data_IF_022018457187
#
_entry.id   IF_022018457187
#
_cell.length_a   1.000
_cell.length_b   1.000
_cell.length_c   1.000
_cell.angle_alpha   90.00
_cell.angle_beta   90.00
_cell.angle_gamma   90.00
#
_symmetry.space_group_name_H-M   'P 1'
#
loop_
_entity.id
_entity.type
_entity.pdbx_description
1 polymer ?
#
# COMPACT_ATOMS: atom_id res chain seq x y z
N UNK A 1 -31.06 39.64 23.47
CA UNK A 1 -29.89 39.80 22.77
C UNK A 1 -28.74 39.11 23.36
N UNK A 2 -28.76 37.82 22.92
CA UNK A 2 -27.30 37.22 23.54
C UNK A 2 -26.84 36.08 21.81
N UNK A 3 -25.74 36.77 21.53
CA UNK A 3 -25.30 36.28 20.29
C UNK A 3 -25.12 34.96 19.84
N UNK A 4 -24.96 33.99 19.24
CA UNK A 4 -24.65 32.50 19.17
C UNK A 4 -23.31 32.02 19.15
N UNK A 5 -22.97 31.78 20.95
CA UNK A 5 -21.68 31.46 21.29
C UNK A 5 -20.64 30.51 20.02
N UNK A 6 -19.59 31.26 20.16
CA UNK A 6 -18.70 30.16 19.50
C UNK A 6 -18.75 28.95 19.09
N UNK A 7 -18.90 28.12 18.47
CA UNK A 7 -18.67 26.61 18.17
C UNK A 7 -17.13 26.19 18.44
N UNK A 8 -16.84 25.92 18.99
CA UNK A 8 -15.75 25.25 19.76
C UNK A 8 -14.67 24.80 18.48
N UNK A 9 -13.02 25.23 18.47
CA UNK A 9 -12.39 24.21 17.47
C UNK A 9 -12.09 22.69 17.55
N UNK A 10 -13.39 22.13 18.19
CA UNK A 10 -13.21 20.96 18.26
C UNK A 10 -14.12 20.54 16.87
N UNK A 11 -14.58 21.24 16.51
CA UNK A 11 -15.68 20.88 15.39
C UNK A 11 -14.63 20.55 14.10
N UNK A 12 -13.73 21.91 13.96
CA UNK A 12 -12.89 21.71 13.13
C UNK A 12 -11.97 20.64 13.12
N UNK A 13 -11.33 20.18 14.60
CA UNK A 13 -10.87 19.02 14.49
C UNK A 13 -11.13 17.77 13.77
N UNK A 14 -12.72 17.59 14.29
CA UNK A 14 -13.49 16.14 13.63
C UNK A 14 -13.59 16.41 12.32
N UNK A 15 -13.92 17.79 11.77
CA UNK A 15 -13.90 17.84 10.14
C UNK A 15 -13.00 17.73 9.87
N UNK A 16 -11.86 17.82 9.92
CA UNK A 16 -10.38 17.97 9.48
C UNK A 16 -10.05 16.55 9.31
N UNK A 17 -10.09 15.60 10.43
CA UNK A 17 -10.18 14.57 10.55
C UNK A 17 -11.02 13.15 9.89
N UNK A 18 -12.14 13.91 9.37
CA UNK A 18 -13.38 13.58 8.79
C UNK A 18 -12.78 13.76 6.80
N UNK A 19 -11.46 14.59 6.86
CA UNK A 19 -11.61 14.73 5.12
C UNK A 19 -10.39 14.15 5.24
N UNK A 20 -10.33 13.85 3.49
CA UNK A 20 -9.30 13.06 2.99
C UNK A 20 -7.76 13.60 2.91
N UNK A 21 -7.96 14.60 3.54
CA UNK A 21 -6.65 15.73 3.67
C UNK A 21 -5.64 15.17 4.86
N UNK A 22 -6.49 14.88 6.07
CA UNK A 22 -5.93 14.69 7.12
C UNK A 22 -5.04 13.11 7.46
N UNK A 23 -5.34 11.94 6.08
CA UNK A 23 -4.72 11.25 5.96
C UNK A 23 -3.32 11.59 5.65
N UNK A 24 -3.22 12.22 4.36
CA UNK A 24 -2.06 12.88 3.72
C UNK A 24 -0.86 13.62 4.35
N UNK A 25 -1.42 14.56 5.32
CA UNK A 25 -0.32 15.05 6.19
C UNK A 25 0.28 14.28 7.14
N UNK A 26 -0.47 14.00 7.81
CA UNK A 26 0.57 12.34 8.69
C UNK A 26 2.24 12.11 8.00
N UNK A 27 1.46 11.33 7.17
CA UNK A 27 2.54 10.87 5.43
C UNK A 27 3.72 11.95 5.10
N UNK A 28 3.05 12.86 4.89
CA UNK A 28 4.17 14.25 4.87
C UNK A 28 5.07 14.06 5.65
N UNK A 29 4.50 14.26 6.86
CA UNK A 29 5.23 15.17 8.14
C UNK A 29 6.24 13.68 8.56
N UNK A 30 5.76 12.38 8.25
CA UNK A 30 6.56 11.09 8.30
C UNK A 30 7.85 11.28 7.53
N UNK A 31 7.28 11.31 6.16
CA UNK A 31 8.65 11.40 5.42
C UNK A 31 9.59 12.73 5.14
N UNK A 32 8.93 13.79 5.94
CA UNK A 32 9.66 14.78 6.00
C UNK A 32 10.97 14.90 7.28
N UNK A 33 10.15 13.96 8.47
CA UNK A 33 10.91 13.47 9.56
C UNK A 33 12.27 12.67 9.25
N UNK A 34 11.52 11.25 8.61
CA UNK A 34 12.41 10.64 8.18
C UNK A 34 13.58 10.67 7.29
N UNK A 35 13.57 12.08 6.30
CA UNK A 35 14.38 12.83 5.73
C UNK A 35 15.02 13.58 6.85
N UNK A 36 14.64 14.19 7.69
CA UNK A 36 15.52 15.16 8.84
C UNK A 36 16.68 14.27 9.63
N UNK A 37 16.23 13.59 9.98
CA UNK A 37 16.70 11.95 10.17
C UNK A 37 17.81 11.37 9.94
N UNK A 38 17.81 11.11 8.69
CA UNK A 38 18.39 10.79 7.72
C UNK A 38 19.57 11.58 7.24
N UNK A 39 19.46 12.57 7.37
CA UNK A 39 20.64 13.59 7.18
C UNK A 39 21.39 14.25 8.34
N UNK A 40 21.05 13.84 9.42
CA UNK A 40 21.17 13.91 11.21
C UNK A 40 22.52 13.36 11.65
N UNK A 41 22.97 13.69 12.44
CA UNK A 41 23.56 12.86 13.26
C UNK A 41 23.37 11.54 13.76
N UNK A 42 21.85 11.21 13.67
CA UNK A 42 20.92 10.43 14.39
C UNK A 42 20.86 8.96 13.25
N UNK A 43 21.48 9.68 11.86
CA UNK A 43 20.68 8.38 10.92
C UNK A 43 21.61 7.28 11.41
N UNK A 44 22.95 7.26 11.96
CA UNK A 44 23.39 5.79 11.74
C UNK A 44 22.99 5.01 13.58
N UNK A 45 22.20 5.83 14.69
CA UNK A 45 21.07 5.43 15.38
C UNK A 45 19.88 4.92 15.07
N UNK A 46 19.56 5.45 13.54
CA UNK A 46 18.32 4.90 13.49
C UNK A 46 18.65 3.65 12.69
N UNK A 47 19.11 3.52 12.16
CA UNK A 47 19.47 2.40 11.01
C UNK A 47 20.36 1.14 11.22
N UNK A 48 21.23 1.23 12.59
CA UNK A 48 21.68 0.28 13.81
C UNK A 48 20.63 -0.49 14.63
N UNK A 49 19.90 0.45 15.07
CA UNK A 49 18.38 0.08 15.40
C UNK A 49 16.94 -1.21 14.37
N UNK A 50 17.29 -0.43 13.35
CA UNK A 50 16.21 -1.01 12.06
C UNK A 50 16.96 -2.34 11.77
N UNK A 51 17.82 -2.54 11.67
CA UNK A 51 19.23 -3.58 11.37
C UNK A 51 19.10 -5.10 12.32
N UNK A 52 18.20 -4.00 13.62
CA UNK A 52 18.57 -5.15 15.03
C UNK A 52 17.71 -6.30 14.75
N UNK A 53 18.67 -7.43 14.60
CA UNK A 53 17.87 -8.69 14.30
C UNK A 53 17.03 -8.98 15.14
N UNK A 54 15.20 -9.67 15.11
CA UNK A 54 14.99 -10.10 16.10
C UNK A 54 14.11 -11.39 15.31
N UNK A 55 13.70 -12.03 16.55
CA UNK A 55 12.72 -12.98 15.94
C UNK A 55 12.83 -14.39 16.38
N UNK A 56 12.58 -15.90 16.83
CA UNK A 56 12.53 -16.63 16.79
C UNK A 56 13.08 -18.03 16.14
N UNK A 57 13.80 -18.59 16.82
CA UNK A 57 14.75 -19.78 15.96
C UNK A 57 14.53 -20.98 17.02
N UNK A 58 13.76 -21.69 16.57
CA UNK A 58 13.40 -23.37 17.01
C UNK A 58 13.36 -24.41 16.33
N UNK A 59 14.56 -24.99 16.55
CA UNK A 59 15.14 -26.29 15.83
C UNK A 59 15.70 -25.51 14.36
N UNK A 60 14.23 -26.26 13.56
CA UNK A 60 15.01 -25.97 11.58
C UNK A 60 13.83 -24.57 11.63
N UNK A 61 13.42 -23.83 12.46
CA UNK A 61 12.86 -22.60 12.30
C UNK A 61 13.24 -21.61 12.32
N UNK A 62 14.10 -20.97 11.51
CA UNK A 62 14.74 -19.87 12.11
C UNK A 62 14.13 -19.04 11.36
N UNK A 63 13.45 -17.64 12.04
CA UNK A 63 12.56 -16.32 11.62
C UNK A 63 13.17 -15.20 11.65
N UNK A 64 14.66 -15.40 12.02
CA UNK A 64 15.35 -13.91 12.52
C UNK A 64 15.71 -13.04 11.13
N UNK A 65 15.07 -12.37 11.51
CA UNK A 65 14.69 -10.59 10.64
C UNK A 65 15.01 -9.63 11.14
N UNK A 66 16.45 -8.50 10.58
CA UNK A 66 16.26 -7.00 10.74
C UNK A 66 14.83 -6.71 11.35
N UNK A 67 14.71 -5.71 12.60
CA UNK A 67 13.05 -5.18 12.48
C UNK A 67 12.95 -4.20 11.50
N UNK A 68 13.68 -3.83 10.72
CA UNK A 68 12.72 -2.90 9.31
C UNK A 68 12.23 -4.01 8.58
N UNK A 69 12.52 -5.55 8.12
CA UNK A 69 11.63 -6.41 7.28
C UNK A 69 10.52 -6.53 8.47
N UNK A 70 10.36 -6.88 9.92
CA UNK A 70 9.29 -7.26 10.84
C UNK A 70 8.08 -5.61 10.64
N UNK A 71 8.87 -4.43 10.61
CA UNK A 71 7.66 -3.58 10.63
C UNK A 71 7.41 -3.47 9.14
N UNK A 72 7.85 -4.20 8.18
CA UNK A 72 7.20 -4.02 6.09
C UNK A 72 6.52 -5.18 6.78
N UNK A 73 7.35 -6.32 6.57
CA UNK A 73 5.72 -7.29 6.68
C UNK A 73 5.01 -7.23 6.83
N UNK A 74 4.55 -6.51 8.39
CA UNK A 74 3.15 -6.09 9.46
C UNK A 74 2.79 -5.22 8.90
N UNK A 75 3.13 -3.87 8.29
CA UNK A 75 2.48 -3.21 8.41
C UNK A 75 1.97 -2.91 6.78
N UNK A 76 2.63 -3.31 5.64
CA UNK A 76 2.44 -3.90 4.66
C UNK A 76 0.94 -4.95 4.54
N UNK A 77 1.20 -5.82 5.44
CA UNK A 77 -0.12 -7.40 5.85
C UNK A 77 -1.15 -6.29 6.04
N UNK A 78 -1.24 -5.59 6.91
CA UNK A 78 -2.33 -4.09 7.42
C UNK A 78 -2.73 -3.33 6.18
N UNK A 79 -1.99 -3.16 5.59
CA UNK A 79 -2.16 -2.02 4.38
C UNK A 79 -2.95 -2.96 3.04
N UNK A 80 -2.51 -4.01 2.75
CA UNK A 80 -3.10 -4.59 1.60
C UNK A 80 -4.33 -6.10 2.32
N UNK A 81 -4.59 -5.63 3.14
CA UNK A 81 -5.65 -6.15 3.87
C UNK A 81 -6.98 -5.39 4.04
N UNK A 82 -6.45 -3.98 4.10
CA UNK A 82 -7.54 -2.89 3.85
C UNK A 82 -8.01 -2.65 2.88
N UNK A 83 -6.64 -2.64 1.63
CA UNK A 83 -6.72 -2.11 0.07
C UNK A 83 -8.04 -3.85 -0.53
N UNK A 84 -7.37 -5.06 0.15
CA UNK A 84 -8.33 -6.42 -0.44
C UNK A 84 -9.60 -6.21 0.08
N UNK A 85 -9.71 -5.69 1.07
CA UNK A 85 -11.48 -5.28 1.69
C UNK A 85 -12.58 -4.09 0.64
N UNK A 86 -10.77 -2.99 0.58
CA UNK A 86 -11.58 -2.43 -0.66
C UNK A 86 -11.97 -2.70 -1.97
N UNK A 87 -11.19 -3.30 -2.20
CA UNK A 87 -11.56 -4.25 -3.75
C UNK A 87 -12.92 -4.66 -3.58
N UNK A 88 -12.58 -5.51 -2.59
CA UNK A 88 -13.51 -6.89 -2.77
C UNK A 88 -15.16 -5.30 -2.49
N UNK A 89 -14.98 -4.55 -1.97
CA UNK A 89 -16.30 -3.98 -1.66
C UNK A 89 -16.99 -3.20 -2.80
N UNK A 90 -15.99 -2.96 -3.77
CA UNK A 90 -15.92 -1.82 -4.96
C UNK A 90 -16.39 -2.59 -5.97
N UNK A 91 -16.14 -4.28 -5.98
CA UNK A 91 -16.10 -5.31 -6.85
C UNK A 91 -17.63 -5.66 -6.78
N UNK A 92 -17.68 -5.85 -5.49
CA UNK A 92 -19.87 -6.26 -4.90
C UNK A 92 -20.47 -5.60 -5.03
N UNK A 93 -20.31 -4.43 -4.66
CA UNK A 93 -21.26 -3.29 -4.47
C UNK A 93 -21.03 -1.94 -5.39
N UNK A 94 -19.50 -1.45 -5.58
CA UNK A 94 -19.28 0.11 -6.47
C UNK A 94 -19.19 -0.35 -7.51
N UNK A 95 -18.45 0.79 -7.70
CA UNK A 95 -18.33 1.57 -9.45
C UNK A 95 -17.50 -0.06 -10.35
N UNK A 96 -16.99 -0.55 -9.63
CA UNK A 96 -16.37 -2.13 -10.69
C UNK A 96 -16.87 -3.27 -10.51
N UNK A 97 -18.31 -3.43 -9.97
CA UNK A 97 -19.28 -4.24 -10.19
C UNK A 97 -20.12 -4.43 -11.54
N UNK A 98 -19.61 -3.55 -12.52
CA UNK A 98 -19.80 -3.86 -14.17
C UNK A 98 -18.51 -3.67 -14.68
N UNK A 99 -18.37 -4.39 -15.51
CA UNK A 99 -17.33 -4.84 -16.40
C UNK A 99 -16.50 -3.92 -17.16
N UNK A 100 -17.65 -3.11 -17.42
CA UNK A 100 -17.59 -1.74 -18.94
C UNK A 100 -16.84 -0.46 -17.97
N UNK A 101 -17.03 -0.73 -16.46
CA UNK A 101 -16.12 0.33 -15.60
C UNK A 101 -14.98 -0.15 -15.06
N UNK A 102 -14.48 -1.30 -15.29
CA UNK A 102 -13.12 -1.95 -15.38
C UNK A 102 -12.10 -1.16 -16.27
N UNK A 103 -12.61 -1.18 -17.08
CA UNK A 103 -11.83 -1.73 -18.36
C UNK A 103 -10.85 -0.24 -18.56
N UNK A 104 -11.50 0.98 -17.98
CA UNK A 104 -10.44 1.75 -18.42
C UNK A 104 -9.23 2.01 -16.74
N UNK A 105 -9.61 1.78 -15.66
CA UNK A 105 -8.69 2.09 -14.72
C UNK A 105 -7.72 0.67 -14.82
N UNK A 106 -8.11 -0.19 -15.37
CA UNK A 106 -7.23 -1.49 -15.57
C UNK A 106 -6.28 -1.43 -16.80
N UNK A 107 -6.77 -0.70 -17.85
CA UNK A 107 -6.13 -0.37 -18.57
C UNK A 107 -4.96 0.47 -18.48
N UNK A 108 -5.35 1.82 -17.50
CA UNK A 108 -4.96 2.63 -17.46
C UNK A 108 -3.49 2.11 -16.60
N UNK A 109 -4.18 1.20 -15.62
CA UNK A 109 -3.37 0.61 -14.39
C UNK A 109 -1.48 -0.08 -15.52
N UNK A 110 -2.29 -0.81 -15.87
CA UNK A 110 -0.95 -1.64 -17.10
C UNK A 110 -0.43 -1.13 -17.85
N UNK A 111 -1.04 -0.06 -18.57
CA UNK A 111 -0.22 1.28 -19.39
C UNK A 111 0.94 2.17 -18.02
N UNK A 112 0.60 2.13 -17.06
CA UNK A 112 0.93 3.02 -16.36
C UNK A 112 1.85 1.81 -15.07
N UNK A 113 2.09 0.68 -15.46
CA UNK A 113 3.22 -0.52 -14.91
C UNK A 113 4.07 -0.30 -16.37
N UNK A 114 3.75 -0.75 -17.39
CA UNK A 114 4.46 -1.30 -18.71
C UNK A 114 5.47 -0.25 -19.22
N UNK A 115 4.52 0.62 -19.09
CA UNK A 115 5.84 1.98 -19.77
C UNK A 115 6.34 2.64 -19.08
N UNK A 116 6.69 3.13 -17.65
CA UNK A 116 7.93 3.21 -16.64
C UNK A 116 8.88 1.73 -16.69
N UNK A 117 8.13 0.08 -16.33
CA UNK A 117 9.16 -0.46 -16.39
C UNK A 117 10.15 -0.30 -17.90
N UNK A 118 9.44 -0.25 -18.99
CA UNK A 118 10.18 -0.48 -20.32
C UNK A 118 11.11 0.40 -20.06
N UNK A 119 11.02 1.87 -19.63
CA UNK A 119 11.56 2.77 -19.57
C UNK A 119 12.71 3.04 -18.89
N UNK A 120 12.86 2.19 -17.56
CA UNK A 120 13.50 2.17 -16.81
C UNK A 120 14.45 0.92 -17.37
N UNK A 121 14.50 -0.15 -17.96
CA UNK A 121 14.97 -1.37 -18.71
C UNK A 121 15.79 -0.65 -19.92
N UNK A 122 15.12 0.39 -20.51
CA UNK A 122 16.02 1.18 -21.76
C UNK A 122 17.15 2.03 -21.33
N UNK A 123 16.67 2.64 -19.93
CA UNK A 123 17.81 3.48 -19.48
C UNK A 123 18.94 2.76 -19.62
N UNK A 124 18.66 1.66 -18.42
CA UNK A 124 19.52 0.90 -17.40
C UNK A 124 20.08 -0.45 -18.45
N UNK A 125 20.19 0.12 -20.07
CA UNK A 125 20.36 -0.96 -20.83
C UNK A 125 20.60 -2.36 -20.78
N UNK A 126 19.08 -2.73 -19.81
CA UNK A 126 19.53 -4.66 -19.10
C UNK A 126 20.95 -4.99 -18.82
N UNK A 127 21.31 -3.84 -17.72
CA UNK A 127 22.88 -4.45 -16.89
C UNK A 127 22.00 -5.39 -15.84
N UNK A 128 23.00 -6.12 -15.95
CA UNK A 128 22.66 -7.65 -15.14
C UNK A 128 22.52 -7.09 -13.43
N UNK A 129 23.41 -6.10 -13.46
CA UNK A 129 23.83 -5.07 -11.92
C UNK A 129 22.11 -5.12 -11.04
N UNK A 130 21.66 -3.94 -12.30
CA UNK A 130 20.50 -3.23 -12.18
C UNK A 130 19.18 -3.77 -12.67
N UNK A 131 19.14 -4.65 -13.18
CA UNK A 131 18.10 -5.22 -13.87
C UNK A 131 16.63 -5.59 -13.14
N UNK A 132 17.13 -6.14 -11.89
CA UNK A 132 16.21 -6.77 -11.22
C UNK A 132 15.71 -5.30 -10.37
N UNK A 133 15.86 -4.49 -10.71
CA UNK A 133 14.91 -3.07 -10.18
C UNK A 133 14.02 -2.61 -11.04
N UNK A 134 13.41 -3.48 -11.99
CA UNK A 134 12.51 -3.04 -13.00
C UNK A 134 11.03 -2.51 -12.51
N UNK A 135 10.53 -2.93 -11.61
CA UNK A 135 9.47 -2.88 -10.49
C UNK A 135 9.20 -1.93 -9.91
N UNK A 136 10.59 -1.49 -9.40
CA UNK A 136 10.67 -0.05 -8.76
C UNK A 136 9.76 1.20 -9.32
N UNK A 137 9.72 1.23 -10.79
CA UNK A 137 9.28 2.89 -11.12
C UNK A 137 7.75 2.28 -11.16
N UNK A 138 7.02 1.10 -11.27
CA UNK A 138 5.55 0.87 -11.21
C UNK A 138 4.78 0.48 -10.37
N UNK A 139 5.45 1.37 -9.04
CA UNK A 139 4.22 0.94 -7.70
C UNK A 139 4.24 2.62 -7.44
N UNK A 140 2.78 2.93 -7.46
CA UNK A 140 2.09 4.45 -7.28
C UNK A 140 1.50 4.33 -5.67
N UNK A 141 2.08 5.30 -4.63
CA UNK A 141 1.50 6.02 -3.42
C UNK A 141 -0.26 6.41 -3.92
N UNK A 142 -0.91 5.59 -3.27
CA UNK A 142 -2.35 5.99 -3.35
C UNK A 142 -2.30 6.87 -2.38
N UNK A 143 -1.92 6.88 -0.71
CA UNK A 143 -1.71 8.20 0.20
C UNK A 143 -1.50 9.30 -0.30
N UNK A 144 0.05 8.92 -0.86
CA UNK A 144 0.29 10.83 -1.39
C UNK A 144 -0.41 11.15 -2.06
N UNK A 145 -0.78 10.18 -3.38
CA UNK A 145 -1.74 10.49 -4.33
C UNK A 145 -3.00 11.52 -4.58
N UNK A 146 -3.64 11.07 -3.63
CA UNK A 146 -5.17 11.16 -3.01
C UNK A 146 -4.97 12.65 -2.15
N UNK A 147 -3.59 12.71 -1.00
CA UNK A 147 -3.03 13.75 -0.10
C UNK A 147 -3.09 15.07 -1.69
N UNK A 148 -2.33 14.79 -2.34
CA UNK A 148 -2.43 15.87 -3.53
C UNK A 148 -3.51 16.49 -3.77
N UNK A 149 -4.65 15.39 -4.52
CA UNK A 149 -5.81 15.82 -4.82
C UNK A 149 -6.41 16.38 -3.65
N UNK A 150 -6.29 16.27 -2.50
CA UNK A 150 -7.46 16.48 -1.61
C UNK A 150 -6.92 17.90 -0.68
N UNK A 151 -5.51 18.85 -1.38
CA UNK A 151 -5.15 19.89 -1.55
C UNK A 151 -5.92 20.39 -1.98
N UNK A 152 -5.88 20.40 -3.60
CA UNK A 152 -6.72 20.92 -4.64
C UNK A 152 -7.79 21.33 -4.43
N UNK A 153 -8.39 20.58 -3.20
CA UNK A 153 -10.26 20.86 -3.31
C UNK A 153 -10.80 20.52 -3.79
N UNK A 154 -11.49 21.50 -3.96
CA UNK A 154 -13.49 21.67 -4.45
C UNK A 154 -12.52 21.55 -6.38
N UNK A 155 -11.38 21.86 -6.73
CA UNK A 155 -11.08 21.45 -8.34
C UNK A 155 -10.67 20.25 -9.18
N UNK A 156 -10.68 19.29 -7.78
CA UNK A 156 -10.72 17.39 -8.84
C UNK A 156 -12.25 17.50 -8.31
N UNK A 157 -12.65 16.95 -9.50
CA UNK A 157 -14.17 16.05 -9.60
C UNK A 157 -14.14 15.18 -8.69
N UNK A 158 -14.97 14.38 -7.75
CA UNK A 158 -15.25 13.57 -7.16
C UNK A 158 -14.59 12.03 -8.21
N UNK A 159 -15.75 11.85 -9.51
CA UNK A 159 -15.15 10.95 -10.13
C UNK A 159 -14.04 10.72 -10.36
N UNK A 160 -12.75 11.56 -10.63
CA UNK A 160 -11.47 11.45 -11.07
C UNK A 160 -10.69 11.26 -9.54
N UNK A 161 -11.08 11.76 -8.23
CA UNK A 161 -10.78 10.82 -7.07
C UNK A 161 -10.91 9.01 -7.12
N UNK A 162 -12.26 9.22 -7.24
CA UNK A 162 -12.79 7.19 -7.81
C UNK A 162 -11.66 6.75 -8.58
N UNK A 163 -11.84 7.53 -9.92
CA UNK A 163 -10.83 6.59 -10.57
C UNK A 163 -9.58 6.48 -9.90
N UNK A 164 -8.73 7.72 -9.99
CA UNK A 164 -7.17 7.47 -9.34
C UNK A 164 -7.34 6.39 -8.23
N UNK A 165 -8.11 6.75 -7.19
CA UNK A 165 -8.40 5.43 -6.18
C UNK A 165 -8.39 3.71 -6.70
N UNK A 166 -8.81 3.46 -7.79
CA UNK A 166 -9.09 2.49 -8.61
C UNK A 166 -7.90 1.79 -9.07
N UNK A 167 -7.78 3.12 -9.93
CA UNK A 167 -6.47 2.74 -10.71
C UNK A 167 -5.13 2.61 -9.98
N UNK A 168 -5.00 3.37 -8.69
CA UNK A 168 -4.10 2.93 -7.75
C UNK A 168 -3.84 1.32 -7.25
N UNK A 169 -5.36 1.50 -6.73
CA UNK A 169 -5.36 0.32 -6.16
C UNK A 169 -4.93 -1.35 -7.19
N UNK A 170 -5.47 -0.93 -8.42
CA UNK A 170 -5.33 -2.15 -9.40
C UNK A 170 -3.72 -2.04 -9.75
N UNK A 171 -3.02 -0.52 -9.55
CA UNK A 171 -1.34 -1.14 -9.56
C UNK A 171 -0.66 -1.49 -8.66
N UNK A 172 -1.04 -1.25 -7.56
CA UNK A 172 -0.17 -1.79 -6.67
C UNK A 172 -0.29 -3.37 -6.00
N UNK A 173 -1.56 -3.33 -6.75
CA UNK A 173 -1.98 -5.34 -6.85
C UNK A 173 -1.45 -5.93 -7.76
N UNK A 174 -1.25 -5.45 -8.79
CA UNK A 174 -0.60 -5.71 -9.97
C UNK A 174 1.14 -6.02 -9.64
N UNK A 175 1.57 -4.67 -9.15
CA UNK A 175 3.08 -4.43 -8.83
C UNK A 175 3.34 -6.01 -7.36
N UNK A 176 2.66 -6.13 -6.22
CA UNK A 176 2.53 -7.26 -5.50
C UNK A 176 2.68 -8.47 -6.56
N UNK A 177 1.86 -8.99 -7.06
CA UNK A 177 1.82 -10.04 -7.96
C UNK A 177 3.00 -10.18 -8.76
N UNK A 178 3.73 -9.21 -9.36
CA UNK A 178 4.75 -9.43 -10.21
C UNK A 178 6.19 -9.39 -9.19
N UNK A 179 5.88 -8.75 -8.08
CA UNK A 179 6.83 -9.07 -7.11
C UNK A 179 7.08 -10.45 -6.69
N UNK A 180 6.21 -10.90 -6.33
CA UNK A 180 5.65 -12.22 -5.70
C UNK A 180 5.96 -13.64 -6.57
N UNK A 181 6.01 -13.17 -8.00
CA UNK A 181 6.09 -14.48 -9.41
C UNK A 181 7.43 -14.02 -9.44
N UNK A 182 8.14 -12.61 -9.63
CA UNK A 182 9.61 -12.60 -10.13
C UNK A 182 10.39 -12.81 -9.42
N UNK A 183 10.52 -12.32 -7.71
CA UNK A 183 11.63 -11.75 -7.02
C UNK A 183 11.70 -13.47 -5.51
N UNK A 184 10.60 -14.08 -5.72
CA UNK A 184 10.75 -14.82 -4.82
C UNK A 184 11.99 -16.12 -5.36
N UNK A 185 13.20 -16.15 -5.08
CA UNK A 185 14.09 -17.17 -4.79
C UNK A 185 13.76 -18.10 -4.01
N UNK A 186 13.27 -17.91 -2.59
CA UNK A 186 13.30 -19.14 -1.31
C UNK A 186 11.70 -19.53 -1.57
N UNK A 187 10.93 -20.92 -2.19
CA UNK A 187 9.72 -21.27 -1.64
C UNK A 187 9.83 -22.26 -0.49
N UNK A 188 9.27 -22.24 0.48
CA UNK A 188 9.33 -23.17 1.71
C UNK A 188 8.17 -24.07 1.27
N UNK A 189 7.99 -25.51 0.76
CA UNK A 189 6.90 -26.14 0.67
C UNK A 189 6.16 -26.41 1.67
N UNK A 190 6.93 -26.31 3.07
CA UNK A 190 6.30 -26.67 4.35
C UNK A 190 5.40 -25.07 4.35
N UNK A 191 5.61 -23.91 4.15
CA UNK A 191 5.05 -22.91 4.38
C UNK A 191 4.00 -22.44 3.43
N UNK A 192 4.68 -22.87 2.50
CA UNK A 192 3.42 -22.82 1.21
C UNK A 192 1.88 -23.91 2.01
N UNK A 193 2.39 -25.42 2.25
CA UNK A 193 1.15 -26.09 2.89
C UNK A 193 0.04 -25.57 3.66
N UNK A 194 1.09 -24.74 4.67
CA UNK A 194 0.30 -23.99 5.84
C UNK A 194 -0.49 -22.89 5.24
N UNK A 195 0.36 -22.10 4.31
CA UNK A 195 -0.53 -21.22 3.84
C UNK A 195 -1.91 -21.32 3.11
N UNK A 196 -1.50 -22.51 2.27
CA UNK A 196 -2.83 -23.62 1.62
C UNK A 196 -3.97 -23.75 2.69
N UNK A 197 -3.60 -24.52 3.36
CA UNK A 197 -4.25 -24.76 4.59
C UNK A 197 -5.16 -23.28 5.35
N UNK A 198 -4.56 -22.77 5.69
CA UNK A 198 -5.13 -21.26 6.08
C UNK A 198 -6.19 -20.73 5.35
N UNK A 199 -5.59 -20.54 3.75
CA UNK A 199 -6.69 -20.31 3.16
C UNK A 199 -8.08 -21.11 2.70
N UNK A 200 -7.83 -22.44 2.51
CA UNK A 200 -8.86 -23.41 2.79
C UNK A 200 -9.94 -23.28 3.94
N UNK A 201 -9.13 -22.93 5.20
CA UNK A 201 -9.63 -23.09 6.32
C UNK A 201 -11.01 -21.40 5.96
N UNK A 202 -10.35 -20.35 5.94
CA UNK A 202 -10.75 -19.05 5.66
C UNK A 202 -11.79 -19.59 4.45
N UNK A 203 -11.85 -20.03 3.33
CA UNK A 203 -12.84 -20.52 2.21
C UNK A 203 -14.07 -21.39 3.28
N UNK A 204 -13.67 -22.30 3.99
CA UNK A 204 -14.60 -22.87 3.97
C UNK A 204 -15.61 -22.35 5.36
N UNK A 205 -14.70 -21.67 6.21
CA UNK A 205 -15.72 -20.50 7.42
C UNK A 205 -16.43 -19.42 6.35
N UNK A 206 -16.33 -19.14 5.02
CA UNK A 206 -16.96 -17.97 4.19
C UNK A 206 -18.21 -18.77 3.41
N UNK A 207 -17.68 -20.04 3.19
CA UNK A 207 -18.86 -21.02 2.66
C UNK A 207 -19.57 -21.49 3.70
N UNK A 208 -19.62 -21.60 5.22
CA UNK A 208 -20.17 -22.11 6.31
C UNK A 208 -20.86 -20.65 6.77
N UNK A 209 -20.90 -19.53 5.83
CA UNK A 209 -21.69 -18.31 6.72
C UNK A 209 -21.91 -17.60 7.49
N UNK A 210 -20.24 -17.51 8.18
CA UNK A 210 -19.79 -17.37 9.76
C UNK A 210 -19.88 -15.55 9.59
N UNK A 211 -21.19 -15.00 9.56
CA UNK A 211 -20.91 -13.56 9.59
C UNK A 211 -21.70 -12.85 10.93
N UNK A 212 -20.41 -12.80 11.69
CA UNK A 212 -20.06 -11.92 13.09
C UNK A 212 -19.96 -10.48 12.75
#
# INVERSE_FOLDING_TARGET
MAGPINRLPINRLKAFIDSEAASALPLLLAALLALVIANSPFAHALEAGLETKLGVAFGPIDLVKPLELWINDGLMALFFLLVGLEIKRELVEGELSRPANVVLPVAGALGGMIVPAAIYLAVTRFDPGVVKGWAIPTATDIAFSLGVLAVLGSRVPLALKVFLTTLAIVDDLGAIVIIAAFYTEHLSLLALACAALCIAGLAILNLSGVRR
#
